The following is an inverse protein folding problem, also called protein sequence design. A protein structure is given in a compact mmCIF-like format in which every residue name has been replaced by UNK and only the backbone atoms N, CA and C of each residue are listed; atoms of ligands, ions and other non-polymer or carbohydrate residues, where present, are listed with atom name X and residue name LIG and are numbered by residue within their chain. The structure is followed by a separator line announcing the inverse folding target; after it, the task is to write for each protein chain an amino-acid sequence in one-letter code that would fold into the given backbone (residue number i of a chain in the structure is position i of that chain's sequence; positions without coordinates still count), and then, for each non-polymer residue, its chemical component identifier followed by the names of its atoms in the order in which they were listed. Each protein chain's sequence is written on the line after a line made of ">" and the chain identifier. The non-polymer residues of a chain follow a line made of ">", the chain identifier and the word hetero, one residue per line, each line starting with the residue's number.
data_IF_155450361634
#
_entry.id   IF_155450361634
#
_cell.length_a   1.000
_cell.length_b   1.000
_cell.length_c   1.000
_cell.angle_alpha   90.00
_cell.angle_beta   90.00
_cell.angle_gamma   90.00
#
_symmetry.space_group_name_H-M   'P 1'
#
loop_
_entity.id
_entity.type
_entity.pdbx_description
1 polymer ?
#
# COMPACT_ATOMS: atom_id res chain seq x y z
N UNK A 1 -43.62 13.37 0.53
CA UNK A 1 -43.00 11.88 0.16
C UNK A 1 -41.59 12.02 -0.62
N UNK A 2 -40.78 12.20 -0.08
CA UNK A 2 -39.25 12.52 -0.44
C UNK A 2 -38.03 11.73 -0.07
N UNK A 3 -37.87 10.50 -1.03
CA UNK A 3 -37.46 9.33 -1.05
C UNK A 3 -36.26 9.90 -1.30
N UNK A 4 -34.87 10.45 -0.04
CA UNK A 4 -33.53 10.27 -0.24
C UNK A 4 -32.93 10.34 1.31
N UNK A 5 -32.57 8.63 1.52
CA UNK A 5 -31.98 8.27 2.85
C UNK A 5 -31.37 6.93 3.08
N UNK A 6 -30.90 6.16 1.46
CA UNK A 6 -30.33 5.00 1.16
C UNK A 6 -28.82 5.60 0.89
N UNK A 7 -28.09 5.80 1.70
CA UNK A 7 -26.43 6.10 1.57
C UNK A 7 -25.64 5.71 2.81
N UNK A 8 -26.49 4.25 3.54
CA UNK A 8 -25.96 3.17 4.59
C UNK A 8 -24.83 2.83 3.90
N UNK A 9 -23.51 2.86 4.47
CA UNK A 9 -22.46 1.63 4.64
C UNK A 9 -22.28 0.64 3.19
N UNK A 10 -21.21 1.98 2.21
CA UNK A 10 -21.09 1.33 1.10
C UNK A 10 -19.27 2.01 0.93
N UNK A 11 -18.80 2.49 1.79
CA UNK A 11 -17.66 3.38 1.66
C UNK A 11 -16.53 3.22 2.21
N UNK A 12 -15.78 2.24 3.18
CA UNK A 12 -14.80 2.28 4.02
C UNK A 12 -13.46 1.29 3.25
N UNK A 13 -13.92 0.64 2.84
CA UNK A 13 -12.55 -0.48 2.08
C UNK A 13 -12.54 -0.09 0.77
N UNK A 14 -12.91 0.95 -0.03
CA UNK A 14 -12.69 1.13 -1.48
C UNK A 14 -11.87 1.80 -1.95
N UNK A 15 -11.61 2.66 -0.63
CA UNK A 15 -10.42 3.42 -1.35
C UNK A 15 -9.38 3.71 -0.19
N UNK A 16 -8.56 2.77 1.00
CA UNK A 16 -7.41 3.38 1.66
C UNK A 16 -6.42 3.97 0.91
N UNK A 17 -5.82 3.13 -0.43
CA UNK A 17 -4.89 3.18 -1.09
C UNK A 17 -4.80 4.30 -2.24
N UNK A 18 -6.61 4.99 -2.43
CA UNK A 18 -6.04 6.06 -3.37
C UNK A 18 -5.47 7.16 -2.90
N UNK A 19 -5.43 7.13 -1.77
CA UNK A 19 -4.91 8.57 -0.52
C UNK A 19 -2.97 8.93 -1.41
N UNK A 20 -2.41 7.73 -1.91
CA UNK A 20 -1.22 7.37 -2.25
C UNK A 20 -1.19 7.85 -3.63
N UNK A 21 -1.82 8.08 -4.64
CA UNK A 21 -2.30 8.67 -5.99
C UNK A 21 -1.85 7.30 -6.90
N UNK A 22 -2.18 7.30 -8.05
CA UNK A 22 -1.93 6.14 -9.36
C UNK A 22 -0.34 5.40 -9.58
N UNK A 23 0.23 6.91 -9.48
CA UNK A 23 1.65 6.71 -9.98
C UNK A 23 2.67 5.54 -8.50
N UNK A 24 2.35 6.07 -7.67
CA UNK A 24 3.00 5.09 -6.24
C UNK A 24 2.33 4.12 -6.28
N UNK A 25 1.27 3.64 -6.80
CA UNK A 25 0.42 2.37 -6.82
C UNK A 25 0.98 1.67 -8.13
N UNK A 26 1.14 2.32 -9.03
CA UNK A 26 1.86 1.45 -9.87
C UNK A 26 3.32 1.50 -10.10
N UNK A 27 3.81 2.00 -9.50
CA UNK A 27 5.36 1.98 -8.85
C UNK A 27 5.65 0.28 -8.26
N UNK A 28 5.22 0.75 -7.31
CA UNK A 28 4.69 -0.38 -5.77
C UNK A 28 4.52 -1.36 -6.53
N UNK A 29 3.36 -2.00 -7.17
CA UNK A 29 3.15 -2.75 -7.56
C UNK A 29 4.19 -3.71 -9.07
N UNK A 30 5.19 -2.73 -9.59
CA UNK A 30 6.31 -3.23 -10.01
C UNK A 30 7.48 -3.85 -9.74
N UNK A 31 7.37 -3.44 -8.35
CA UNK A 31 8.53 -3.48 -7.19
C UNK A 31 8.61 -4.58 -6.21
N UNK A 32 7.04 -4.82 -5.83
CA UNK A 32 6.95 -5.83 -4.23
C UNK A 32 6.21 -7.16 -5.02
N UNK A 33 6.76 -8.41 -4.38
CA UNK A 33 6.41 -9.20 -4.77
C UNK A 33 5.25 -9.42 -3.69
N UNK A 34 4.35 -11.23 -3.85
CA UNK A 34 3.42 -11.58 -3.19
C UNK A 34 3.21 -11.44 -1.64
N UNK A 35 4.63 -11.70 -0.97
CA UNK A 35 4.86 -11.28 0.47
C UNK A 35 4.83 -10.10 0.58
N UNK A 36 5.38 -8.79 0.22
CA UNK A 36 5.53 -7.16 0.52
C UNK A 36 3.64 -7.38 0.47
N UNK A 37 3.29 -7.97 -0.61
CA UNK A 37 1.74 -7.54 -0.74
C UNK A 37 0.63 -8.00 0.52
N UNK A 38 1.25 -8.98 0.80
CA UNK A 38 0.34 -9.20 2.07
C UNK A 38 0.92 -8.17 3.21
N UNK A 39 2.00 -7.88 3.55
CA UNK A 39 2.27 -6.92 4.17
C UNK A 39 1.55 -5.73 4.10
N UNK A 40 1.71 -5.41 3.40
CA UNK A 40 0.85 -4.29 2.96
C UNK A 40 -0.49 -4.03 3.22
N UNK A 41 -1.10 -5.06 2.99
CA UNK A 41 -2.61 -5.45 2.88
C UNK A 41 -2.89 -5.11 4.30
N UNK A 42 -2.41 -5.95 5.27
CA UNK A 42 -2.44 -5.89 6.95
C UNK A 42 -2.07 -4.88 7.31
N UNK A 43 -1.26 -4.00 6.76
CA UNK A 43 -0.48 -2.41 7.42
C UNK A 43 -1.78 -1.65 7.46
N UNK A 44 -2.63 -1.99 5.56
CA UNK A 44 -3.34 -0.85 5.34
C UNK A 44 -5.12 -1.09 6.29
N UNK A 45 -4.93 -2.24 7.03
CA UNK A 45 -6.50 -3.05 7.84
C UNK A 45 -6.07 -2.24 9.23
N UNK A 46 -4.71 -1.84 10.10
CA UNK A 46 -3.80 -1.98 10.92
C UNK A 46 -4.49 0.06 10.92
N UNK A 47 -3.95 0.64 10.01
CA UNK A 47 -3.77 1.81 9.97
C UNK A 47 -5.10 3.37 9.63
N UNK A 48 -5.23 4.41 10.31
CA UNK A 48 -5.98 4.84 9.58
C UNK A 48 -5.68 5.56 7.98
N UNK A 49 -6.57 5.44 7.30
CA UNK A 49 -6.65 5.11 5.73
C UNK A 49 -5.62 6.49 5.20
N UNK A 50 -5.52 7.89 6.07
CA UNK A 50 -4.87 8.98 5.60
C UNK A 50 -3.24 8.35 5.98
N UNK A 51 -3.38 8.33 7.16
CA UNK A 51 -1.88 7.46 7.31
C UNK A 51 -1.31 6.63 6.32
N UNK A 52 -2.16 5.60 6.04
CA UNK A 52 -1.87 4.55 5.33
C UNK A 52 -1.51 4.88 3.74
N UNK A 53 -2.05 6.03 3.55
CA UNK A 53 -1.84 6.54 2.16
C UNK A 53 -0.87 6.92 2.02
N UNK A 54 -0.26 8.37 3.43
CA UNK A 54 1.11 9.08 3.32
C UNK A 54 1.99 8.02 3.76
N UNK A 55 1.94 7.13 4.00
CA UNK A 55 3.06 5.62 3.97
C UNK A 55 3.14 4.81 2.61
N UNK A 56 1.97 4.36 1.85
CA UNK A 56 2.10 4.28 0.89
C UNK A 56 3.44 5.58 -0.60
N UNK A 57 3.15 6.61 -0.33
CA UNK A 57 4.01 7.71 -1.19
C UNK A 57 5.18 7.29 -0.66
N UNK A 58 5.71 7.29 0.70
CA UNK A 58 6.86 7.65 0.70
C UNK A 58 7.56 6.08 0.67
N UNK A 59 6.61 4.95 0.52
CA UNK A 59 7.35 3.61 0.62
C UNK A 59 7.61 3.37 -1.09
N UNK A 60 6.86 4.51 -1.96
CA UNK A 60 7.21 4.46 -3.74
C UNK A 60 8.01 5.00 -3.83
N UNK A 61 8.32 6.33 -2.95
CA UNK A 61 9.94 6.84 -3.08
C UNK A 61 10.95 6.65 -2.62
N UNK A 62 11.13 5.72 -1.58
CA UNK A 62 12.31 4.52 -1.08
C UNK A 62 12.24 3.65 -1.77
N UNK A 63 11.31 2.84 -2.46
CA UNK A 63 11.00 1.60 -3.96
C UNK A 63 12.31 1.93 -5.08
N UNK A 64 11.64 3.69 -5.75
CA UNK A 64 12.30 4.25 -6.69
C UNK A 64 14.19 4.63 -6.01
N UNK A 65 14.16 4.96 -4.95
CA UNK A 65 15.86 4.91 -4.71
C UNK A 65 16.64 3.54 -4.18
N UNK A 66 16.18 2.67 -3.60
CA UNK A 66 16.65 1.74 -3.20
C UNK A 66 16.56 0.64 -4.03
N UNK A 67 16.76 0.74 -5.40
CA UNK A 67 17.31 0.08 -6.74
C UNK A 67 19.43 0.42 -6.28
N UNK A 68 19.68 1.14 -5.59
CA UNK A 68 21.29 1.26 -5.38
C UNK A 68 21.66 0.03 -4.19
N UNK A 69 21.01 -0.64 -3.33
CA UNK A 69 20.59 -0.78 -1.59
C UNK A 69 20.39 -2.06 -1.96
N UNK A 70 19.59 -2.73 -2.95
CA UNK A 70 18.95 -4.39 -2.25
C UNK A 70 19.79 -5.38 -3.22
N UNK A 71 20.64 -4.67 -3.56
CA UNK A 71 22.11 -6.28 -3.77
C UNK A 71 21.96 -7.09 -2.51
N UNK A 72 20.82 -7.69 -2.66
CA UNK A 72 20.50 -8.89 -1.20
C UNK A 72 21.67 -9.61 -1.38
N UNK A 73 22.51 -9.67 0.00
CA UNK A 73 23.30 -10.55 0.57
C UNK A 73 22.02 -11.62 0.78
N UNK A 74 21.84 -12.90 0.03
CA UNK A 74 21.20 -14.10 0.63
C UNK A 74 21.94 -13.94 1.72
N UNK A 75 20.63 -14.50 2.95
CA UNK A 75 20.97 -14.82 4.04
C UNK A 75 21.33 -16.40 4.43
N UNK A 76 22.84 -16.51 4.47
CA UNK A 76 23.38 -17.62 4.45
C UNK A 76 22.52 -18.64 5.54
N UNK A 77 21.42 -19.67 4.77
CA UNK A 77 21.30 -20.48 6.10
C UNK A 77 22.28 -21.60 6.22
N UNK A 78 22.48 -22.07 7.43
CA UNK A 78 23.39 -22.63 7.48
C UNK A 78 23.51 -24.04 7.44
N UNK A 79 24.30 -24.54 6.85
CA UNK A 79 24.98 -26.19 6.59
C UNK A 79 24.44 -27.26 7.78
#
# INVERSE_FOLDING_TARGET
>A
MTEEGKRGLGGKDQARGRWAGRPNLDLISKKCNLGDWFLIYHLGRNMEPTSYGEFLKEFAKELENSVSTLERKPMLVGS
#
